data_IF_618659237872
#
_entry.id   IF_618659237872
#
_cell.length_a   1.000
_cell.length_b   1.000
_cell.length_c   1.000
_cell.angle_alpha   90.00
_cell.angle_beta   90.00
_cell.angle_gamma   90.00
#
_symmetry.space_group_name_H-M   'P 1'
#
loop_
_entity.id
_entity.type
_entity.pdbx_description
1 polymer ?
#
# COMPACT_ATOMS: atom_id res chain seq x y z
N UNK A 1 23.20 -6.79 -8.60
CA UNK A 1 23.59 -7.61 -9.80
C UNK A 1 22.57 -8.97 -9.39
N UNK A 2 21.14 -8.89 -10.48
CA UNK A 2 20.86 -10.32 -10.23
C UNK A 2 21.27 -11.28 -11.20
N UNK A 3 21.45 -12.65 -10.35
CA UNK A 3 21.90 -13.67 -11.14
C UNK A 3 21.77 -13.98 -11.82
N UNK A 4 22.99 -14.31 -13.02
CA UNK A 4 22.59 -14.51 -14.54
C UNK A 4 21.33 -15.88 -14.30
N UNK A 5 21.13 -16.80 -13.90
CA UNK A 5 20.14 -17.78 -13.95
C UNK A 5 18.92 -17.36 -13.37
N UNK A 6 18.37 -16.00 -12.78
CA UNK A 6 17.32 -15.64 -12.62
C UNK A 6 16.87 -14.38 -13.52
N UNK A 7 18.07 -14.08 -14.47
CA UNK A 7 17.75 -12.47 -15.22
C UNK A 7 16.56 -12.93 -16.37
N UNK A 8 15.99 -13.94 -16.75
CA UNK A 8 15.11 -14.00 -17.75
C UNK A 8 13.85 -14.13 -17.01
N UNK A 9 13.93 -14.43 -15.88
CA UNK A 9 12.40 -14.06 -15.04
C UNK A 9 12.13 -12.98 -14.57
N UNK A 10 13.11 -12.24 -13.81
CA UNK A 10 13.24 -11.22 -13.50
C UNK A 10 12.64 -9.98 -14.58
N UNK A 11 13.15 -10.36 -15.90
CA UNK A 11 12.77 -9.38 -16.57
C UNK A 11 11.50 -9.84 -17.65
N UNK A 12 11.27 -10.96 -17.46
CA UNK A 12 9.64 -11.06 -17.74
C UNK A 12 8.55 -10.82 -16.60
N UNK A 13 8.83 -10.95 -15.28
CA UNK A 13 8.20 -10.28 -14.53
C UNK A 13 8.23 -8.56 -14.36
N UNK A 14 9.28 -7.87 -14.39
CA UNK A 14 9.57 -6.41 -15.11
C UNK A 14 8.42 -6.03 -16.20
N UNK A 15 8.24 -6.67 -17.26
CA UNK A 15 7.40 -6.46 -18.06
C UNK A 15 6.10 -6.69 -17.63
N UNK A 16 5.36 -7.86 -17.27
CA UNK A 16 4.02 -7.93 -16.26
C UNK A 16 4.24 -6.83 -15.57
N UNK A 17 4.85 -6.08 -14.89
CA UNK A 17 4.39 -4.71 -13.76
C UNK A 17 4.18 -4.08 -14.68
N UNK A 18 5.44 -3.65 -15.65
CA UNK A 18 5.03 -2.50 -16.80
C UNK A 18 4.18 -2.42 -17.35
N UNK A 19 3.47 -3.75 -17.81
CA UNK A 19 1.86 -3.72 -18.61
C UNK A 19 0.65 -3.22 -17.71
N UNK A 20 1.11 -3.50 -16.22
CA UNK A 20 -0.30 -2.92 -15.59
C UNK A 20 0.03 -1.47 -15.27
N UNK A 21 0.71 -0.40 -15.46
CA UNK A 21 1.40 1.04 -15.37
C UNK A 21 0.37 1.86 -16.65
N UNK A 22 -0.66 2.59 -16.25
CA UNK A 22 -1.17 3.30 -17.38
C UNK A 22 -0.15 4.82 -17.38
N UNK A 23 0.36 4.65 -18.18
CA UNK A 23 1.87 5.85 -18.55
C UNK A 23 0.91 7.48 -18.31
N UNK A 24 0.08 8.14 -18.64
CA UNK A 24 -1.06 8.69 -18.94
C UNK A 24 -1.05 9.46 -17.45
N UNK A 25 -1.16 8.99 -16.38
CA UNK A 25 -1.94 9.01 -15.05
C UNK A 25 -0.68 8.27 -13.87
N UNK A 26 -0.03 8.06 -14.05
CA UNK A 26 0.95 7.00 -13.21
C UNK A 26 0.01 6.30 -12.48
N UNK A 27 -0.99 5.65 -12.50
CA UNK A 27 -1.74 4.54 -12.10
C UNK A 27 -1.23 3.19 -12.32
N UNK A 28 -1.35 2.32 -11.29
CA UNK A 28 -0.56 0.72 -11.49
C UNK A 28 -1.67 -0.22 -11.31
N UNK A 29 -2.34 -0.71 -12.04
CA UNK A 29 -3.33 -1.89 -11.85
C UNK A 29 -2.97 -2.75 -11.34
N UNK A 30 -3.69 -3.59 -10.93
CA UNK A 30 -3.21 -4.78 -9.95
C UNK A 30 -3.19 -5.87 -10.79
N UNK A 31 -4.00 -6.18 -11.98
CA UNK A 31 -4.12 -6.64 -13.04
C UNK A 31 -4.85 -6.14 -14.00
N UNK A 32 -4.57 -7.06 -15.60
CA UNK A 32 -5.39 -6.56 -16.89
C UNK A 32 -6.68 -7.50 -17.09
N UNK A 33 -6.73 -7.80 -16.13
CA UNK A 33 -8.25 -9.24 -16.41
C UNK A 33 -9.31 -8.49 -14.84
N UNK A 34 -10.47 -8.93 -15.58
CA UNK A 34 -12.03 -9.13 -14.34
C UNK A 34 -11.86 -10.42 -14.68
N UNK A 35 -12.67 -10.84 -13.84
CA UNK A 35 -13.36 -12.11 -13.30
C UNK A 35 -13.09 -13.45 -13.30
N UNK A 36 -11.54 -13.56 -13.36
CA UNK A 36 -11.03 -14.75 -13.69
C UNK A 36 -10.86 -15.16 -12.43
N UNK A 37 -11.50 -16.66 -12.34
CA UNK A 37 -12.06 -17.34 -10.78
C UNK A 37 -10.23 -17.56 -9.94
N UNK A 38 -10.35 -17.45 -8.67
CA UNK A 38 -9.36 -17.97 -7.66
C UNK A 38 -9.18 -19.45 -7.93
N UNK A 39 -10.47 -19.99 -7.98
CA UNK A 39 -10.37 -21.58 -8.81
C UNK A 39 -11.91 -22.07 -9.36
N UNK A 40 -11.53 -23.49 -9.86
CA UNK A 40 -12.95 -23.43 -10.57
C UNK A 40 -14.24 -23.10 -9.83
N UNK A 41 -14.88 -22.66 -10.44
CA UNK A 41 -16.48 -22.51 -9.75
C UNK A 41 -16.62 -22.07 -8.52
N UNK A 42 -15.38 -21.07 -7.80
CA UNK A 42 -15.35 -20.73 -6.38
C UNK A 42 -16.61 -19.51 -6.59
N UNK A 43 -17.00 -19.23 -7.22
CA UNK A 43 -17.62 -17.23 -7.81
C UNK A 43 -17.08 -16.56 -6.68
N UNK A 44 -15.67 -16.24 -7.08
CA UNK A 44 -14.84 -15.27 -6.35
C UNK A 44 -13.64 -14.95 -7.35
N UNK A 45 -14.61 -14.41 -8.14
CA UNK A 45 -13.90 -13.11 -9.58
C UNK A 45 -14.09 -11.78 -9.35
N UNK A 46 -13.21 -11.43 -8.88
CA UNK A 46 -12.75 -10.02 -8.87
C UNK A 46 -12.72 -9.11 -10.36
N UNK A 47 -12.28 -7.51 -9.69
CA UNK A 47 -12.33 -7.06 -11.71
C UNK A 47 -10.62 -6.25 -10.61
N UNK A 48 -9.78 -6.84 -11.02
CA UNK A 48 -8.53 -6.33 -10.84
C UNK A 48 -7.93 -4.87 -12.10
N UNK A 49 -8.58 -4.58 -12.49
CA UNK A 49 -8.15 -3.54 -13.79
C UNK A 49 -8.10 -2.19 -12.79
N UNK A 50 -8.05 -1.94 -11.76
CA UNK A 50 -8.29 -0.85 -10.86
C UNK A 50 -6.73 -0.85 -9.95
N UNK A 51 -6.76 0.39 -9.50
CA UNK A 51 -5.31 0.38 -8.55
C UNK A 51 -5.66 0.25 -7.14
N UNK A 52 -4.99 -0.43 -6.23
CA UNK A 52 -4.71 -0.96 -5.19
C UNK A 52 -3.62 -0.02 -4.86
N UNK A 53 -3.74 0.90 -3.70
CA UNK A 53 -2.88 1.46 -3.26
C UNK A 53 -1.63 0.29 -2.45
N UNK A 54 -2.04 -0.47 -1.87
CA UNK A 54 -0.78 -1.07 -1.44
C UNK A 54 -0.05 -2.35 -2.37
N UNK A 55 -0.91 -2.34 -3.05
CA UNK A 55 -0.26 -3.57 -4.51
C UNK A 55 0.92 -2.34 -5.35
N UNK A 56 0.12 -1.42 -5.91
CA UNK A 56 0.49 -0.36 -6.45
C UNK A 56 2.51 -0.37 -5.59
N UNK A 57 2.21 0.15 -4.09
CA UNK A 57 3.09 0.16 -4.09
C UNK A 57 4.75 -0.86 -3.58
N UNK A 58 4.32 -2.00 -3.80
CA UNK A 58 5.22 -3.12 -3.83
C UNK A 58 5.49 -3.38 -5.53
N UNK A 59 4.61 -2.80 -6.25
CA UNK A 59 5.41 -2.79 -7.82
C UNK A 59 5.74 -1.51 -8.09
N UNK A 60 6.16 -0.29 -7.10
CA UNK A 60 7.28 0.74 -7.94
C UNK A 60 8.31 -0.01 -6.63
N UNK A 61 8.08 -0.25 -5.66
CA UNK A 61 9.29 -0.83 -5.11
C UNK A 61 9.62 -2.20 -5.71
N UNK A 62 9.68 -2.53 -5.92
CA UNK A 62 10.31 -3.75 -7.46
C UNK A 62 11.15 -3.16 -8.23
N UNK A 63 9.72 -2.84 -9.16
CA UNK A 63 10.67 -1.61 -10.36
C UNK A 63 11.69 -0.72 -10.07
N UNK A 64 11.53 0.06 -8.79
CA UNK A 64 12.64 1.00 -8.41
C UNK A 64 14.20 0.38 -8.27
N UNK A 65 14.12 -1.04 -7.63
CA UNK A 65 15.67 -1.58 -7.78
C UNK A 65 15.98 -2.28 -9.05
N UNK A 66 14.91 -2.07 -9.96
CA UNK A 66 15.65 -2.28 -11.30
C UNK A 66 15.56 -1.12 -12.19
N UNK A 67 15.61 -0.19 -11.90
CA UNK A 67 16.23 1.06 -11.88
C UNK A 67 14.90 1.59 -13.02
N UNK A 68 13.71 1.69 -12.76
CA UNK A 68 12.67 1.97 -13.23
C UNK A 68 12.04 3.36 -12.61
N UNK A 69 13.00 4.39 -12.41
CA UNK A 69 12.38 5.42 -11.23
C UNK A 69 11.29 6.29 -11.85
N UNK A 70 11.34 6.64 -13.30
CA UNK A 70 10.06 7.10 -13.79
C UNK A 70 8.69 6.31 -14.12
N UNK A 71 8.81 5.32 -13.52
CA UNK A 71 7.65 4.91 -13.31
C UNK A 71 7.07 5.06 -11.62
N UNK A 72 8.13 5.23 -11.09
CA UNK A 72 7.91 5.83 -9.48
C UNK A 72 7.36 7.24 -9.28
N UNK A 73 7.82 7.92 -9.97
CA UNK A 73 7.75 9.03 -9.93
C UNK A 73 6.28 9.13 -10.51
N UNK A 74 6.13 9.19 -11.43
CA UNK A 74 4.60 8.85 -12.11
C UNK A 74 3.20 8.53 -11.25
N UNK A 75 4.03 7.50 -10.25
CA UNK A 75 2.57 6.89 -9.96
C UNK A 75 2.51 7.52 -8.10
N UNK A 76 4.24 8.67 -8.32
CA UNK A 76 4.10 9.50 -6.48
C UNK A 76 3.00 10.67 -6.90
N UNK A 77 3.15 11.36 -8.52
CA UNK A 77 2.15 11.92 -8.91
C UNK A 77 0.88 11.57 -8.94
N UNK A 78 1.04 10.38 -9.18
CA UNK A 78 -0.70 10.22 -9.21
C UNK A 78 -1.40 9.71 -8.11
N UNK A 79 -0.97 9.29 -6.64
CA UNK A 79 -0.83 9.16 -5.06
C UNK A 79 -1.16 10.34 -4.46
N UNK A 80 -0.26 12.07 -4.71
CA UNK A 80 -0.18 12.62 -4.45
C UNK A 80 -1.64 13.78 -5.05
N UNK A 81 -1.81 13.14 -6.09
CA UNK A 81 -3.28 13.79 -6.03
C UNK A 81 -4.43 13.03 -5.53
N UNK A 82 -4.68 11.75 -4.99
CA UNK A 82 -5.50 11.28 -4.59
C UNK A 82 -5.80 11.92 -3.34
N UNK A 83 -4.37 12.05 -2.21
CA UNK A 83 -4.19 12.65 -0.77
C UNK A 83 -4.57 14.41 -1.21
N UNK A 84 -4.65 14.75 -1.96
CA UNK A 84 -5.06 16.35 -2.08
C UNK A 84 -6.75 16.40 -1.43
N UNK A 85 -7.86 15.50 -1.56
CA UNK A 85 -8.59 15.37 -0.59
C UNK A 85 -8.81 14.51 0.79
N UNK A 86 -7.98 15.11 1.82
CA UNK A 86 -7.92 14.96 2.57
C UNK A 86 -8.78 14.85 4.01
N UNK A 87 -10.15 15.35 3.48
CA UNK A 87 -11.35 15.45 4.06
C UNK A 87 -12.10 14.04 4.44
N UNK A 88 -11.83 13.19 3.00
CA UNK A 88 -12.02 12.02 3.50
C UNK A 88 -11.56 11.05 3.46
N UNK A 89 -11.55 9.80 4.31
CA UNK A 89 -11.14 8.50 4.43
C UNK A 89 -10.07 7.90 3.06
N UNK A 90 -9.19 7.97 2.97
CA UNK A 90 -8.18 6.85 1.91
C UNK A 90 -9.52 5.57 1.36
N UNK A 91 -9.65 5.83 0.33
CA UNK A 91 -10.27 4.27 0.14
C UNK A 91 -8.98 3.49 -0.34
N UNK A 92 -8.71 2.27 -0.10
CA UNK A 92 -7.90 0.95 -0.52
C UNK A 92 -7.65 1.28 -1.83
N UNK A 93 -9.00 1.19 -3.05
CA UNK A 93 -8.65 1.31 -4.43
C UNK A 93 -9.06 2.48 -4.69
N UNK A 94 -8.70 2.79 -6.50
CA UNK A 94 -9.06 3.67 -7.23
C UNK A 94 -8.85 3.22 -8.82
N UNK A 95 -9.50 4.29 -9.74
CA UNK A 95 -9.55 4.07 -10.75
C UNK A 95 -8.37 4.60 -11.27
N UNK A 96 -8.19 3.90 -12.58
CA UNK A 96 -7.11 4.71 -13.68
C UNK A 96 -7.19 6.41 -13.31
N UNK A 97 -8.57 6.83 -13.30
CA UNK A 97 -8.79 8.44 -12.98
C UNK A 97 -9.63 8.14 -11.54
N UNK A 98 -8.90 8.92 -11.04
CA UNK A 98 -9.42 9.01 -9.33
C UNK A 98 -10.90 8.73 -8.70
N UNK A 99 -11.70 9.89 -10.22
CA UNK A 99 -13.01 10.24 -9.85
C UNK A 99 -13.67 9.14 -10.13
N UNK A 100 -13.11 8.33 -10.92
CA UNK A 100 -13.88 6.91 -11.39
C UNK A 100 -14.84 6.63 -10.45
N UNK A 101 -16.32 6.02 -10.32
CA UNK A 101 -16.86 5.71 -9.25
C UNK A 101 -16.77 4.07 -9.65
N UNK A 102 -16.41 3.03 -8.97
CA UNK A 102 -15.81 1.65 -8.46
C UNK A 102 -16.95 0.60 -8.39
N UNK A 103 -18.64 1.25 -8.35
CA UNK A 103 -19.86 0.34 -7.79
C UNK A 103 -19.22 -1.50 -8.47
N UNK A 104 -19.39 -1.85 -7.50
CA UNK A 104 -19.62 -3.34 -7.84
C UNK A 104 -20.72 -4.17 -8.46
N UNK A 105 -20.88 -4.22 -9.79
CA UNK A 105 -22.26 -5.05 -10.60
C UNK A 105 -21.43 -6.21 -11.43
N UNK A 106 -22.82 -7.34 -11.80
CA UNK A 106 -22.58 -8.35 -12.59
C UNK A 106 -22.93 -8.07 -13.64
N UNK A 107 -22.31 -8.24 -14.85
CA UNK A 107 -22.37 -8.45 -16.35
C UNK A 107 -23.32 -9.80 -16.31
N UNK A 108 -24.41 -9.75 -16.86
CA UNK A 108 -25.29 -10.95 -16.71
C UNK A 108 -25.34 -11.62 -18.18
N UNK A 109 -24.87 -11.25 -18.60
CA UNK A 109 -24.82 -11.58 -20.32
C UNK A 109 -23.68 -12.64 -20.87
N UNK A 110 -22.33 -12.17 -20.00
CA UNK A 110 -21.49 -12.70 -19.92
C UNK A 110 -21.16 -13.92 -19.25
N UNK A 111 -20.88 -15.56 -19.43
CA UNK A 111 -20.75 -17.14 -18.93
C UNK A 111 -19.57 -16.82 -18.30
N UNK A 112 -18.39 -15.99 -18.00
CA UNK A 112 -16.88 -15.71 -17.29
C UNK A 112 -15.97 -16.91 -18.33
N UNK A 113 -15.15 -16.29 -17.73
CA UNK A 113 -13.77 -17.46 -17.52
C UNK A 113 -14.01 -18.97 -17.75
N UNK A 114 -14.08 -19.68 -18.72
CA UNK A 114 -14.41 -21.14 -18.63
C UNK A 114 -15.88 -21.55 -18.36
N UNK A 115 -16.70 -20.61 -18.72
CA UNK A 115 -18.11 -20.82 -18.05
C UNK A 115 -18.23 -20.29 -16.44
N UNK A 116 -17.25 -19.83 -15.84
CA UNK A 116 -17.03 -20.10 -14.49
C UNK A 116 -17.30 -18.39 -14.09
N UNK A 117 -18.74 -18.14 -13.92
CA UNK A 117 -19.17 -16.55 -13.60
C UNK A 117 -19.10 -16.61 -12.29
N UNK A 118 -19.62 -15.55 -11.45
CA UNK A 118 -20.10 -14.26 -12.53
C UNK A 118 -18.95 -13.75 -13.23
N UNK A 119 -19.11 -13.05 -14.17
CA UNK A 119 -18.41 -11.54 -14.58
C UNK A 119 -18.90 -10.12 -13.72
N UNK A 120 -17.84 -9.86 -13.13
CA UNK A 120 -18.03 -8.15 -12.46
C UNK A 120 -17.15 -7.10 -13.44
N UNK A 121 -17.91 -5.95 -12.94
CA UNK A 121 -17.58 -4.97 -13.02
C UNK A 121 -17.49 -3.93 -11.87
N UNK A 122 -16.21 -3.41 -11.53
CA UNK A 122 -16.33 -2.45 -10.75
C UNK A 122 -15.68 -3.30 -9.54
N UNK A 123 -15.39 -3.16 -8.23
CA UNK A 123 -14.85 -3.50 -7.17
C UNK A 123 -15.45 -3.26 -5.76
N UNK A 124 -16.05 -3.81 -4.84
CA UNK A 124 -16.71 -3.80 -3.17
C UNK A 124 -15.41 -3.30 -2.45
N UNK A 125 -14.00 -3.51 -2.89
CA UNK A 125 -13.01 -3.17 -1.94
C UNK A 125 -13.36 -1.47 -1.88
N UNK A 126 -13.72 -0.53 -2.92
CA UNK A 126 -13.74 0.59 -2.91
C UNK A 126 -14.90 1.31 -1.72
N UNK A 127 -15.33 0.48 -1.05
CA UNK A 127 -16.40 0.36 -0.20
C UNK A 127 -15.83 0.32 1.09
N UNK A 128 -14.77 0.12 1.41
CA UNK A 128 -14.34 -0.25 2.88
C UNK A 128 -13.42 0.39 3.18
N UNK A 129 -13.03 0.26 4.39
CA UNK A 129 -11.79 0.77 5.15
C UNK A 129 -10.90 0.09 5.45
N UNK A 130 -9.36 -0.09 4.59
CA UNK A 130 -8.61 -0.28 5.12
C UNK A 130 -7.53 0.42 5.51
N UNK A 131 -6.67 0.60 6.97
CA UNK A 131 -6.17 1.52 7.26
C UNK A 131 -4.62 1.54 6.43
N UNK A 132 -3.74 0.53 6.39
CA UNK A 132 -2.99 -0.15 5.48
C UNK A 132 -2.54 1.55 4.39
N UNK A 133 -3.47 1.45 3.93
CA UNK A 133 -3.52 2.57 2.53
C UNK A 133 -2.52 3.71 2.90
N UNK A 134 -3.07 4.24 4.50
CA UNK A 134 -2.18 5.67 4.57
C UNK A 134 -0.68 4.81 4.59
N UNK A 135 0.05 4.33 5.03
CA UNK A 135 1.17 3.42 5.08
C UNK A 135 1.92 3.45 3.97
N UNK A 136 1.32 2.49 3.11
CA UNK A 136 1.51 2.47 1.57
C UNK A 136 1.33 3.57 0.54
N UNK A 137 0.75 4.79 1.01
CA UNK A 137 1.22 6.22 0.29
C UNK A 137 1.98 7.03 0.69
N UNK A 138 2.47 6.96 1.98
CA UNK A 138 3.41 7.61 2.61
C UNK A 138 5.02 7.10 2.07
N UNK A 139 5.25 5.47 2.36
CA UNK A 139 5.90 4.71 2.06
C UNK A 139 6.39 5.28 0.44
N UNK A 140 5.55 5.21 -0.84
CA UNK A 140 5.63 5.36 -1.53
C UNK A 140 6.24 6.84 -1.92
N UNK A 141 5.41 7.73 -1.66
CA UNK A 141 6.28 9.17 -2.02
C UNK A 141 7.56 9.34 -0.76
N UNK A 142 7.56 8.69 -0.06
CA UNK A 142 9.18 9.20 0.63
C UNK A 142 10.39 9.07 -0.11
N UNK A 143 10.12 7.95 -1.15
CA UNK A 143 11.22 7.81 -1.93
C UNK A 143 11.67 9.08 -3.00
N UNK A 144 10.57 10.02 -2.89
CA UNK A 144 10.83 11.70 -3.28
C UNK A 144 11.92 12.12 -2.37
N UNK A 145 12.01 11.71 -1.30
CA UNK A 145 13.04 12.40 -0.67
C UNK A 145 14.24 11.59 0.09
N UNK A 146 14.02 10.56 -0.65
CA UNK A 146 15.62 9.62 -0.29
C UNK A 146 16.58 9.44 -1.44
N UNK A 147 16.06 9.09 -3.02
CA UNK A 147 16.49 8.30 -3.68
C UNK A 147 16.61 9.48 -4.67
N UNK A 148 18.29 9.31 -4.73
CA UNK A 148 18.83 10.74 -5.36
C UNK A 148 18.78 10.17 -6.79
N UNK A 149 18.92 9.53 -7.26
CA UNK A 149 18.40 9.08 -8.76
C UNK A 149 17.05 9.98 -9.12
N UNK A 150 16.37 10.60 -8.49
CA UNK A 150 15.04 11.00 -9.06
C UNK A 150 15.60 12.70 -9.55
N UNK A 151 15.10 12.62 -10.59
CA UNK A 151 15.42 14.11 -10.91
C UNK A 151 14.83 15.10 -10.12
N UNK A 152 13.77 15.14 -9.68
CA UNK A 152 13.33 16.17 -8.33
C UNK A 152 13.15 15.01 -7.02
N UNK A 153 13.73 16.13 -6.14
CA UNK A 153 13.52 15.83 -5.03
C UNK A 153 13.00 16.50 -3.91
N UNK A 154 12.23 15.84 -3.12
CA UNK A 154 10.86 16.27 -2.76
C UNK A 154 11.11 17.28 -1.87
N UNK A 155 10.18 18.00 -1.14
CA UNK A 155 10.57 19.25 -0.50
C UNK A 155 9.36 19.43 -0.19
N UNK A 156 9.69 21.01 1.62
CA UNK A 156 8.83 20.94 2.14
C UNK A 156 7.21 21.05 2.05
N UNK A 157 6.62 21.57 0.72
CA UNK A 157 5.47 21.45 0.32
C UNK A 157 5.17 20.32 -0.31
N UNK A 158 5.77 19.43 -0.90
CA UNK A 158 5.21 17.65 -0.68
C UNK A 158 4.97 17.21 0.82
N UNK A 159 6.07 17.34 1.55
CA UNK A 159 6.02 17.07 2.95
C UNK A 159 4.49 17.86 3.65
N UNK A 160 4.31 19.10 3.82
CA UNK A 160 2.79 19.05 3.87
C UNK A 160 1.53 18.75 3.33
N UNK A 161 1.89 18.43 2.49
CA UNK A 161 0.26 17.75 1.31
C UNK A 161 0.30 16.22 2.10
N UNK A 162 1.59 15.81 2.38
CA UNK A 162 1.66 14.37 3.21
C UNK A 162 1.37 14.07 4.74
N UNK A 163 1.48 15.23 5.42
CA UNK A 163 0.79 15.50 6.59
C UNK A 163 -0.52 15.03 7.30
N UNK A 164 -1.67 15.58 6.24
CA UNK A 164 -2.93 14.79 6.88
C UNK A 164 -2.99 13.70 6.72
N UNK A 165 -2.48 12.51 5.46
CA UNK A 165 -2.51 11.20 5.78
C UNK A 165 -2.10 10.92 6.86
N UNK A 166 -0.69 11.35 7.45
CA UNK A 166 -0.37 11.06 8.39
C UNK A 166 -1.29 11.39 9.83
N UNK A 167 -1.87 12.24 9.67
CA UNK A 167 -3.06 12.50 10.77
C UNK A 167 -4.15 11.73 10.67
N UNK A 168 -4.44 11.11 9.51
CA UNK A 168 -5.55 9.84 8.88
C UNK A 168 -4.86 8.60 10.18
N UNK A 169 -3.37 8.12 9.38
CA UNK A 169 -3.11 7.41 10.08
C UNK A 169 -3.22 6.93 11.51
N UNK A 170 -2.45 8.27 11.84
CA UNK A 170 -2.67 7.86 13.44
C UNK A 170 -3.82 8.04 14.00
N UNK A 171 -5.30 8.78 13.41
CA UNK A 171 -6.49 8.45 14.23
C UNK A 171 -6.61 6.90 13.72
N UNK A 172 -6.87 6.38 12.85
CA UNK A 172 -7.45 4.87 12.48
C UNK A 172 -6.27 3.93 12.86
N UNK A 173 -5.01 4.26 13.52
CA UNK A 173 -3.95 3.13 13.73
C UNK A 173 -4.30 2.10 14.79
N UNK A 174 -5.60 2.12 15.84
CA UNK A 174 -5.85 1.21 16.67
C UNK A 174 -8.01 0.95 16.64
N UNK A 175 -8.29 1.54 15.24
CA UNK A 175 -9.74 1.55 14.76
C UNK A 175 -9.60 0.28 13.65
N UNK A 176 -10.77 -0.64 13.68
CA UNK A 176 -11.07 -1.89 13.31
C UNK A 176 -11.19 -1.20 11.34
N UNK A 177 -10.82 -2.56 10.61
CA UNK A 177 -10.51 -2.26 9.26
C UNK A 177 -11.15 -3.91 8.72
N UNK A 178 -10.89 -3.61 7.60
CA UNK A 178 -11.09 -5.03 6.53
C UNK A 178 -9.98 -5.88 6.32
N UNK A 179 -8.86 -5.00 6.73
CA UNK A 179 -7.08 -5.56 6.93
C UNK A 179 -7.11 -5.84 5.00
N UNK A 180 -5.81 -6.30 5.23
CA UNK A 180 -4.94 -6.36 3.62
C UNK A 180 -5.54 -8.09 2.74
N UNK A 181 -6.06 -8.20 3.67
CA UNK A 181 -6.68 -10.22 3.33
C UNK A 181 -8.11 -9.25 2.21
N UNK A 182 -8.93 -7.98 2.59
CA UNK A 182 -10.33 -7.28 2.52
C UNK A 182 -11.16 -8.45 2.73
N UNK A 183 -11.53 -8.64 4.10
CA UNK A 183 -12.39 -9.32 4.48
C UNK A 183 -13.83 -8.90 4.42
N UNK A 184 -14.57 -9.61 3.84
CA UNK A 184 -16.38 -8.96 3.93
C UNK A 184 -16.77 -9.79 5.13
N UNK A 185 -16.88 -8.66 5.43
CA UNK A 185 -18.17 -8.68 6.71
C UNK A 185 -17.50 -8.77 8.06
N UNK A 186 -16.40 -8.86 8.16
CA UNK A 186 -15.25 -8.94 9.73
C UNK A 186 -14.15 -7.95 9.28
N UNK A 187 -14.18 -6.67 10.64
CA UNK A 187 -13.49 -6.10 11.35
C UNK A 187 -12.66 -6.09 12.39
N UNK A 188 -11.15 -6.62 12.30
CA UNK A 188 -10.29 -6.05 13.31
C UNK A 188 -9.80 -4.83 13.49
N UNK A 189 -8.58 -4.78 14.86
CA UNK A 189 -7.39 -3.83 14.70
C UNK A 189 -6.36 -5.06 14.00
N UNK A 190 -6.21 -4.93 12.39
CA UNK A 190 -5.48 -5.59 11.89
C UNK A 190 -3.61 -5.09 12.27
N UNK A 191 -2.98 -6.15 12.59
CA UNK A 191 -1.46 -5.95 13.43
C UNK A 191 -0.96 -4.96 11.75
N UNK A 192 -1.26 -5.69 10.48
CA UNK A 192 -0.19 -5.22 9.74
C UNK A 192 -0.66 -3.56 9.45
N UNK A 193 -2.16 -3.49 9.38
CA UNK A 193 -3.07 -2.02 9.26
C UNK A 193 -2.40 -1.05 10.25
N UNK A 194 -2.43 -1.68 11.48
CA UNK A 194 -1.60 -0.53 12.75
C UNK A 194 -0.54 -0.61 12.12
N UNK A 195 0.16 -1.46 11.81
CA UNK A 195 2.13 -1.13 11.56
C UNK A 195 2.31 -0.60 10.52
N UNK A 196 0.94 -0.46 9.12
CA UNK A 196 1.41 0.76 8.51
C UNK A 196 0.86 2.16 8.82
N UNK A 197 0.24 1.95 9.83
CA UNK A 197 -0.22 3.53 10.16
C UNK A 197 0.94 3.83 11.31
N UNK A 198 1.88 3.14 11.78
CA UNK A 198 2.62 3.55 12.46
C UNK A 198 4.03 3.73 11.37
N UNK A 199 3.83 3.24 10.43
CA UNK A 199 4.91 3.39 9.06
C UNK A 199 5.08 5.13 8.83
N UNK A 200 3.23 5.09 8.40
CA UNK A 200 2.78 6.25 7.83
C UNK A 200 3.64 7.76 8.98
N UNK A 201 3.76 7.87 10.36
CA UNK A 201 4.49 8.78 11.13
C UNK A 201 5.54 8.86 11.57
N UNK A 202 6.44 7.40 11.29
CA UNK A 202 7.84 7.30 11.40
C UNK A 202 8.58 7.89 10.35
N UNK A 203 7.68 7.69 8.63
CA UNK A 203 8.32 8.30 7.35
C UNK A 203 8.01 9.22 7.78
N UNK A 204 7.01 9.94 8.04
CA UNK A 204 6.94 11.48 7.91
C UNK A 204 7.87 11.95 9.30
N UNK A 205 8.46 11.70 10.32
CA UNK A 205 9.09 11.81 11.35
C UNK A 205 10.61 12.15 10.67
N UNK A 206 11.24 10.86 9.76
CA UNK A 206 12.52 10.93 8.70
C UNK A 206 12.69 12.35 7.47
N UNK A 207 11.61 12.34 7.09
CA UNK A 207 11.60 13.35 5.62
C UNK A 207 11.60 14.74 6.77
N UNK A 208 10.56 15.15 7.77
CA UNK A 208 10.64 16.25 8.39
C UNK A 208 12.03 16.49 8.92
N UNK A 209 12.93 15.36 9.63
CA UNK A 209 14.25 15.52 9.91
C UNK A 209 15.37 15.91 8.30
N UNK A 210 15.31 15.29 7.64
CA UNK A 210 15.89 15.33 6.34
C UNK A 210 15.36 16.65 5.90
N UNK A 211 14.51 17.40 6.05
CA UNK A 211 14.24 18.58 5.49
C UNK A 211 14.15 19.63 6.38
N UNK A 212 15.46 19.53 7.89
CA UNK A 212 15.68 20.14 8.78
C UNK A 212 14.38 21.20 9.53
N UNK A 213 13.60 20.22 9.86
CA UNK A 213 11.51 20.66 10.40
C UNK A 213 11.79 20.11 11.58
N UNK A 214 12.62 20.47 12.89
CA UNK A 214 13.38 19.79 13.96
C UNK A 214 11.51 19.68 14.56
N UNK A 215 10.82 20.55 14.77
CA UNK A 215 9.30 20.78 15.45
C UNK A 215 8.28 19.57 14.52
N UNK A 216 8.55 19.54 13.71
CA UNK A 216 7.65 18.64 12.59
C UNK A 216 8.33 17.23 12.76
N UNK A 217 9.51 16.79 12.74
CA UNK A 217 9.84 15.77 13.17
C UNK A 217 10.07 15.50 14.51
N UNK A 218 10.25 15.92 15.86
CA UNK A 218 9.89 15.79 16.68
C UNK A 218 8.32 15.59 17.17
N UNK A 219 7.33 16.23 16.50
CA UNK A 219 6.02 15.94 16.25
C UNK A 219 5.59 14.04 16.43
N UNK A 220 6.52 14.05 14.96
CA UNK A 220 5.77 12.71 14.59
C UNK A 220 6.32 11.71 14.52
N UNK A 221 7.78 11.45 15.26
CA UNK A 221 8.57 11.38 16.17
C UNK A 221 7.67 10.12 17.21
N UNK A 222 7.36 11.20 18.11
CA UNK A 222 6.51 11.43 19.48
C UNK A 222 5.34 10.15 19.11
N UNK A 223 4.76 10.40 17.92
CA UNK A 223 3.24 9.84 17.79
C UNK A 223 4.00 8.08 17.12
N UNK A 224 5.02 8.13 16.45
CA UNK A 224 5.41 6.49 16.18
C UNK A 224 5.69 5.75 17.06
N UNK A 225 6.65 6.21 18.08
CA UNK A 225 6.55 6.01 19.17
C UNK A 225 5.73 4.99 20.08
N UNK A 226 5.02 6.26 20.43
CA UNK A 226 3.65 5.50 20.84
C UNK A 226 2.78 4.64 20.14
N UNK A 227 2.57 4.63 18.88
CA UNK A 227 2.02 3.64 18.12
C UNK A 227 2.85 2.32 18.35
N UNK A 228 4.52 2.53 18.19
CA UNK A 228 4.56 1.23 17.94
C UNK A 228 5.02 0.54 19.40
N UNK A 229 4.57 1.38 20.60
CA UNK A 229 4.89 0.72 21.76
C UNK A 229 3.30 0.16 22.36
N UNK A 230 2.27 0.44 21.45
CA UNK A 230 0.77 0.25 21.84
C UNK A 230 0.52 -1.43 20.98
N UNK A 231 1.30 -0.70 19.64
CA UNK A 231 1.14 -2.51 18.55
C UNK A 231 2.37 -3.76 19.01
N UNK A 232 3.18 -3.41 19.70
CA UNK A 232 3.73 -4.35 20.38
C UNK A 232 3.40 -4.96 21.55
N UNK A 233 2.58 -4.54 22.38
CA UNK A 233 2.40 -4.74 23.72
C UNK A 233 1.12 -5.69 23.79
N UNK A 234 0.21 -4.81 22.00
CA UNK A 234 -1.02 -6.09 22.00
C UNK A 234 -0.81 -7.28 20.67
N UNK A 235 -0.15 -6.75 20.33
CA UNK A 235 0.03 -7.79 18.92
C UNK A 235 1.43 -8.90 19.37
N UNK A 236 2.01 -8.77 20.75
CA UNK A 236 2.76 -9.81 20.95
C UNK A 236 2.32 -11.10 22.14
N UNK A 237 2.31 -12.33 21.42
CA UNK A 237 1.19 -13.18 22.07
C UNK A 237 2.17 -13.97 22.92
N UNK A 238 2.31 -14.39 24.21
CA UNK A 238 3.37 -15.03 25.00
C UNK A 238 2.96 -16.63 24.95
N UNK A 239 1.67 -17.17 24.70
CA UNK A 239 1.27 -18.46 24.22
C UNK A 239 2.01 -18.93 23.04
N UNK A 240 1.86 -18.13 21.95
CA UNK A 240 2.44 -18.18 20.71
C UNK A 240 3.81 -18.11 20.44
N UNK A 241 4.28 -17.09 21.70
CA UNK A 241 5.91 -16.64 21.72
C UNK A 241 6.28 -16.17 20.05
N UNK A 242 5.26 -15.18 19.48
CA UNK A 242 5.07 -14.41 18.15
C UNK A 242 3.78 -13.46 17.99
N UNK A 243 4.17 -12.44 17.38
CA UNK A 243 3.34 -11.39 16.87
C UNK A 243 2.12 -12.09 16.19
N UNK A 244 0.92 -11.53 16.57
CA UNK A 244 -0.73 -12.31 15.87
C UNK A 244 -0.77 -11.37 15.06
N UNK A 245 -2.23 -12.13 13.89
CA UNK A 245 -2.57 -11.45 12.90
C UNK A 245 -3.58 -10.04 12.93
N UNK A 246 -4.27 -9.65 14.62
CA UNK A 246 -4.66 -8.83 14.67
C UNK A 246 -4.76 -7.96 16.56
N UNK A 247 -4.62 -7.42 16.78
CA UNK A 247 -4.43 -6.82 18.42
C UNK A 247 -5.31 -7.35 19.37
N UNK A 248 -4.91 -7.83 20.06
CA UNK A 248 -5.25 -8.67 21.45
C UNK A 248 -5.95 -9.68 20.84
N UNK A 249 -5.52 -10.82 19.78
CA UNK A 249 -5.88 -12.22 19.61
C UNK A 249 -5.14 -12.91 19.51
N UNK A 250 -5.39 -14.32 18.96
CA UNK A 250 -4.16 -15.26 18.95
C UNK A 250 -3.83 -15.91 17.58
N UNK A 251 -4.62 -15.30 16.71
CA UNK A 251 -4.65 -16.17 15.06
C UNK A 251 -3.73 -15.74 14.51
N UNK A 252 -2.59 -16.27 14.33
CA UNK A 252 -1.26 -16.30 13.27
C UNK A 252 -1.59 -15.49 11.92
N UNK A 253 -1.24 -14.72 11.33
CA UNK A 253 -0.85 -14.14 10.14
C UNK A 253 0.18 -14.04 9.16
N UNK A 254 -0.10 -14.25 7.62
CA UNK A 254 1.40 -13.97 7.22
C UNK A 254 1.48 -12.55 6.57
N UNK A 255 0.40 -11.58 6.90
CA UNK A 255 0.76 -10.62 6.66
C UNK A 255 1.77 -9.89 7.42
N UNK A 256 2.14 -10.50 8.62
CA UNK A 256 2.94 -9.93 9.95
C UNK A 256 4.50 -9.82 9.46
N UNK A 257 4.20 -11.32 8.58
CA UNK A 257 5.96 -11.34 7.69
C UNK A 257 6.37 -10.12 7.14
N UNK A 258 5.77 -9.06 6.52
CA UNK A 258 5.94 -7.86 6.20
C UNK A 258 6.76 -7.40 6.83
N UNK A 259 6.48 -7.03 8.32
CA UNK A 259 7.29 -5.99 9.52
C UNK A 259 8.61 -6.05 9.18
N UNK A 260 9.54 -6.94 9.33
CA UNK A 260 11.10 -6.86 9.24
C UNK A 260 10.89 -5.93 7.89
N UNK A 261 10.64 -6.17 7.49
CA UNK A 261 10.63 -5.67 5.45
C UNK A 261 10.69 -4.03 5.71
N UNK A 262 9.33 -3.28 6.99
CA UNK A 262 9.35 -1.73 6.78
C UNK A 262 10.30 -1.39 8.00
N UNK A 263 11.30 -2.19 8.70
CA UNK A 263 12.17 -1.70 9.60
C UNK A 263 13.85 -1.47 8.36
N UNK A 264 13.74 -2.57 7.29
CA UNK A 264 14.94 -2.92 6.57
C UNK A 264 15.46 -1.53 5.35
N UNK A 265 14.16 -0.83 4.99
CA UNK A 265 14.79 0.07 4.49
C UNK A 265 15.48 1.08 4.74
N UNK A 266 16.13 1.17 5.98
CA UNK A 266 17.13 2.07 7.14
C UNK A 266 18.66 1.73 6.10
N UNK A 267 18.39 0.18 5.66
CA UNK A 267 19.79 -0.30 5.25
C UNK A 267 20.20 -0.08 3.73
N UNK A 268 19.39 0.14 2.68
CA UNK A 268 19.47 0.54 1.20
C UNK A 268 20.39 1.36 0.79
N UNK A 269 20.30 2.67 1.79
CA UNK A 269 21.63 3.94 1.53
C UNK A 269 23.23 3.31 2.27
N UNK A 270 23.34 2.38 2.94
CA UNK A 270 24.20 2.10 3.38
C UNK A 270 25.06 0.94 2.21
N UNK A 271 24.42 0.35 1.58
CA UNK A 271 24.87 -0.82 0.21
C UNK A 271 25.59 -0.25 -1.15
N UNK A 272 25.64 1.05 -0.88
CA UNK A 272 26.01 1.66 -2.33
C UNK A 272 27.42 1.66 -2.35
#
# INVERSE_FOLDING_TARGET
ATPLEWQADVIRAAITLKLCVHEETGAIVAAMTTSVPEFPNSGRNWDYRYCWLRDAFFVIKALNRLGATQTMEDYIHYITNIAVDADRPLRPVYGIVPTEPLDERVAPDLAGFNGFGPVRIGNQAAEQLQHDAYGSVILGASQMFIDERLPRIGDAALFHRLEPLGVQARRFAMEPDAGPWEYRGRQRVHTHSATMCWVACDRLARIAARLNLAERAAHWRGHADKLREQILSRAWNDGRQALVGALDHDELDASVLLLPDLRSEEHTSELQ
#
